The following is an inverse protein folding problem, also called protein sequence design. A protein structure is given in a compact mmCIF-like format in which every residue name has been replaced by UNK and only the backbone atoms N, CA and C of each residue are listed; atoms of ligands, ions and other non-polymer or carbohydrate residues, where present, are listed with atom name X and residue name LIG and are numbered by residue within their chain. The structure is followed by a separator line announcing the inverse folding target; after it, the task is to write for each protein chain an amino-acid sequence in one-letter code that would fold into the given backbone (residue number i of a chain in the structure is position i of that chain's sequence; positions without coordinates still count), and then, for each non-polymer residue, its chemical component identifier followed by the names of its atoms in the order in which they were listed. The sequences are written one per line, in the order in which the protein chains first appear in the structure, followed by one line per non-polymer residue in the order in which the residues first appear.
data_IF_148760617257
#
_entry.id   IF_148760617257
#
_cell.length_a   1.000
_cell.length_b   1.000
_cell.length_c   1.000
_cell.angle_alpha   90.00
_cell.angle_beta   90.00
_cell.angle_gamma   90.00
#
_symmetry.space_group_name_H-M   'P 1'
#
loop_
_entity.id
_entity.type
_entity.pdbx_description
1 polymer ?
#
# COMPACT_ATOMS: atom_id res chain seq x y z
N UNK A 1 -1.14 5.67 3.13
CA UNK A 1 -1.86 5.23 3.91
C UNK A 1 -3.98 5.71 3.22
N UNK A 2 -4.51 4.48 3.52
CA UNK A 2 -5.90 4.28 2.73
C UNK A 2 -6.83 5.09 3.48
N UNK A 3 -6.61 5.64 4.67
CA UNK A 3 -7.75 6.41 5.48
C UNK A 3 -9.10 5.66 5.72
N UNK A 4 -9.21 4.71 5.62
CA UNK A 4 -10.19 4.10 6.10
C UNK A 4 -10.97 3.29 7.18
N UNK A 5 -10.21 4.10 8.19
CA UNK A 5 -10.45 4.62 9.58
C UNK A 5 -11.49 5.51 9.67
N UNK A 6 -11.55 6.43 8.12
CA UNK A 6 -12.63 7.97 8.64
C UNK A 6 -13.97 7.69 7.93
N UNK A 7 -14.18 6.50 7.98
CA UNK A 7 -15.47 5.96 7.37
C UNK A 7 -15.97 6.43 5.91
N UNK A 8 -15.09 6.25 5.30
CA UNK A 8 -14.77 6.36 3.69
C UNK A 8 -15.64 5.18 2.99
N UNK A 9 -16.37 5.04 1.92
CA UNK A 9 -16.73 4.31 1.49
C UNK A 9 -15.63 3.17 0.36
N UNK A 10 -15.76 1.84 0.31
CA UNK A 10 -15.35 1.01 -0.52
C UNK A 10 -14.42 1.77 -1.46
N UNK A 11 -15.02 2.60 -2.14
CA UNK A 11 -15.03 3.17 -3.93
C UNK A 11 -13.88 3.85 -3.16
N UNK A 12 -14.01 5.34 -2.59
CA UNK A 12 -13.10 6.16 -2.12
C UNK A 12 -11.52 5.26 -1.47
N UNK A 13 -11.98 4.18 -0.65
CA UNK A 13 -10.80 3.55 -0.22
C UNK A 13 -9.61 3.13 -1.16
N UNK A 14 -11.09 2.31 -2.55
CA UNK A 14 -10.01 2.10 -3.57
C UNK A 14 -9.21 3.04 -4.33
N UNK A 15 -10.52 4.07 -4.38
CA UNK A 15 -9.40 5.14 -5.38
C UNK A 15 -8.35 6.03 -4.65
N UNK A 16 -8.21 6.08 -3.36
CA UNK A 16 -7.44 6.73 -2.78
C UNK A 16 -6.26 5.66 -2.59
N UNK A 17 -6.51 4.52 -2.88
CA UNK A 17 -5.21 4.08 -2.75
C UNK A 17 -4.61 3.49 -4.55
N UNK A 18 -5.53 3.15 -5.10
CA UNK A 18 -4.99 2.44 -6.59
C UNK A 18 -4.83 4.06 -7.49
N UNK A 19 -4.85 5.32 -6.75
CA UNK A 19 -4.26 6.88 -7.24
C UNK A 19 -2.79 7.12 -7.05
N UNK A 20 -2.55 6.42 -5.47
CA UNK A 20 -1.10 6.64 -5.12
C UNK A 20 -0.30 5.64 -4.95
N UNK A 21 -0.30 4.27 -5.49
CA UNK A 21 0.96 3.41 -5.47
C UNK A 21 1.51 3.50 -6.15
N UNK A 22 2.65 3.27 -5.59
CA UNK A 22 3.88 3.20 -6.72
C UNK A 22 5.13 1.90 -6.50
N UNK A 23 5.87 1.43 -7.66
CA UNK A 23 6.88 0.57 -6.69
C UNK A 23 7.72 0.67 -5.76
N UNK A 24 7.04 -0.05 -4.72
CA UNK A 24 7.79 -0.02 -3.57
C UNK A 24 7.13 0.45 -2.71
N UNK A 25 5.62 0.82 -2.72
CA UNK A 25 4.63 1.28 -1.83
C UNK A 25 4.63 0.57 -0.59
N UNK A 26 4.04 1.11 0.22
CA UNK A 26 3.67 0.24 1.53
C UNK A 26 2.47 1.18 2.02
N UNK A 27 1.12 0.33 1.78
CA UNK A 27 -0.21 0.32 2.07
C UNK A 27 -0.56 0.58 3.18
N UNK A 28 -0.71 1.29 4.62
CA UNK A 28 -1.10 0.83 5.56
C UNK A 28 -2.94 0.87 5.38
N UNK A 29 -3.56 -0.55 6.10
CA UNK A 29 -4.70 -0.77 6.11
C UNK A 29 -5.04 -1.15 7.66
N UNK A 30 -6.31 -0.66 8.24
CA UNK A 30 -6.40 -1.23 9.66
C UNK A 30 -7.70 -2.43 9.60
N UNK A 31 -7.01 -3.70 10.19
CA UNK A 31 -8.09 -4.89 10.18
C UNK A 31 -9.39 -4.28 10.31
N UNK A 32 -9.83 -3.59 11.67
CA UNK A 32 -11.44 -3.33 11.93
C UNK A 32 -12.09 -2.24 11.32
N UNK A 33 -11.25 -1.83 10.36
CA UNK A 33 -12.17 -0.72 9.44
C UNK A 33 -13.41 -1.45 8.63
N UNK A 34 -14.62 -0.53 8.93
CA UNK A 34 -16.11 -0.98 8.14
C UNK A 34 -15.82 -1.57 6.50
N UNK A 35 -15.31 -0.63 6.01
CA UNK A 35 -15.23 -0.90 4.49
C UNK A 35 -14.16 -1.64 4.03
N UNK A 36 -12.95 -1.98 5.02
CA UNK A 36 -11.60 -2.10 4.34
C UNK A 36 -12.22 -4.10 3.61
N UNK A 37 -12.95 -4.80 4.13
CA UNK A 37 -13.25 -5.73 3.82
C UNK A 37 -14.15 -5.76 2.00
N UNK A 38 -14.59 -4.87 2.32
CA UNK A 38 -15.18 -4.50 0.75
C UNK A 38 -14.10 -4.12 -0.12
N UNK A 39 -13.37 -3.16 0.03
CA UNK A 39 -12.40 -2.01 -0.36
C UNK A 39 -11.26 -3.32 -1.37
N UNK A 40 -10.95 -4.55 -0.40
CA UNK A 40 -9.87 -5.07 -0.79
C UNK A 40 -9.70 -5.78 -2.25
N UNK A 41 -10.98 -6.63 -2.47
CA UNK A 41 -10.77 -7.50 -3.73
C UNK A 41 -10.62 -6.20 -4.59
N UNK A 42 -10.90 -5.02 -4.79
CA UNK A 42 -11.09 -4.27 -6.13
C UNK A 42 -9.68 -4.05 -5.97
N UNK A 43 -8.74 -3.60 -4.92
CA UNK A 43 -7.81 -3.08 -4.98
C UNK A 43 -6.88 -4.16 -5.29
N UNK A 44 -6.54 -5.43 -5.11
CA UNK A 44 -5.52 -6.28 -5.33
C UNK A 44 -6.01 -6.72 -6.24
N UNK A 45 -7.03 -6.61 -7.14
CA UNK A 45 -7.26 -6.97 -8.16
C UNK A 45 -6.56 -5.90 -9.39
N UNK A 46 -6.61 -4.61 -8.81
CA UNK A 46 -5.48 -3.51 -9.67
C UNK A 46 -4.65 -3.74 -9.82
N UNK A 47 -4.45 -3.90 -8.46
CA UNK A 47 -2.44 -4.23 -7.93
C UNK A 47 -2.12 -5.08 -9.23
N UNK A 48 -2.43 -6.70 -9.22
CA UNK A 48 -2.43 -7.79 -9.94
C UNK A 48 -2.02 -7.29 -11.50
N UNK A 49 -3.59 -6.85 -11.84
CA UNK A 49 -3.57 -6.46 -13.63
C UNK A 49 -2.13 -5.64 -13.46
N UNK A 50 -2.23 -4.28 -13.17
CA UNK A 50 -1.00 -3.59 -13.23
C UNK A 50 0.31 -3.78 -12.90
N UNK A 51 0.70 -4.70 -13.18
CA UNK A 51 1.84 -5.81 -13.06
C UNK A 51 2.67 -5.87 -11.44
N UNK A 52 1.68 -5.65 -10.79
CA UNK A 52 2.43 -5.10 -9.08
C UNK A 52 2.38 -6.79 -8.75
N UNK A 53 3.32 -7.18 -7.60
CA UNK A 53 3.05 -8.43 -6.64
C UNK A 53 3.13 -7.80 -5.38
N UNK A 54 2.22 -8.39 -4.76
CA UNK A 54 1.66 -8.00 -2.90
C UNK A 54 3.13 -9.07 -2.04
N UNK A 55 3.60 -8.72 -1.52
CA UNK A 55 4.80 -9.25 -0.90
C UNK A 55 4.64 -8.93 0.61
N UNK A 56 5.32 -9.56 1.78
CA UNK A 56 5.36 -9.21 3.12
C UNK A 56 6.74 -8.07 2.53
N UNK A 57 6.80 -7.36 4.30
CA UNK A 57 7.23 -6.06 4.34
C UNK A 57 8.83 -6.56 3.78
N UNK A 58 9.22 -7.68 4.83
CA UNK A 58 10.67 -7.98 4.73
C UNK A 58 11.08 -8.25 3.35
N UNK A 59 10.61 -8.72 1.90
CA UNK A 59 11.35 -8.82 1.16
C UNK A 59 11.13 -7.27 -0.09
N UNK A 60 10.94 -5.81 0.53
CA UNK A 60 10.90 -4.77 0.34
C UNK A 60 12.38 -3.95 0.69
N UNK A 61 12.30 -4.41 2.14
CA UNK A 61 13.12 -4.18 2.67
C UNK A 61 14.94 -4.46 2.30
N UNK A 62 15.74 -3.47 2.25
CA UNK A 62 17.34 -3.19 1.56
C UNK A 62 17.93 -3.90 2.66
N UNK A 63 18.99 -5.11 2.12
CA UNK A 63 20.12 -5.23 2.93
C UNK A 63 21.00 -5.20 2.66
N UNK A 64 21.90 -4.93 3.84
CA UNK A 64 23.14 -4.47 3.31
C UNK A 64 23.08 -3.00 3.72
N UNK A 65 24.34 -2.20 3.11
CA UNK A 65 24.54 -0.79 2.83
C UNK A 65 23.44 -0.09 2.15
N UNK A 66 22.49 0.78 2.98
CA UNK A 66 21.30 1.67 2.57
C UNK A 66 21.65 3.11 3.53
N UNK A 67 20.92 3.99 2.60
CA UNK A 67 20.82 5.45 3.26
C UNK A 67 19.27 5.56 3.38
N UNK A 68 18.79 6.37 4.74
CA UNK A 68 17.60 6.58 4.34
C UNK A 68 17.11 8.24 3.99
N UNK A 69 16.33 8.45 3.58
CA UNK A 69 16.42 10.10 2.76
C UNK A 69 15.24 10.51 4.55
N UNK A 70 14.82 11.62 3.72
CA UNK A 70 13.40 12.55 4.83
C UNK A 70 12.46 12.09 4.91
N UNK A 71 12.41 11.40 3.90
CA UNK A 71 10.83 10.43 3.73
C UNK A 71 10.54 9.02 4.68
N UNK A 72 11.50 8.48 4.90
CA UNK A 72 11.96 7.50 5.82
C UNK A 72 12.22 5.94 4.62
N UNK A 73 12.50 7.04 2.75
CA UNK A 73 12.70 5.42 2.01
C UNK A 73 14.07 5.23 2.23
N UNK A 74 14.39 3.71 1.90
CA UNK A 74 15.46 3.29 2.05
C UNK A 74 16.15 3.79 0.20
N UNK A 75 17.09 3.79 -0.08
CA UNK A 75 17.77 3.77 -1.31
C UNK A 75 18.85 3.00 -1.36
N UNK A 76 19.23 2.06 -2.03
CA UNK A 76 20.99 1.54 -2.00
C UNK A 76 21.99 2.73 -2.19
N UNK A 77 22.72 2.09 -1.12
CA UNK A 77 24.24 3.34 -1.30
C UNK A 77 24.72 3.53 -2.64
#
# INVERSE_FOLDING_TARGET
DSLDWKNLTASEITQRVTAKVNPGSIVLFHNAALHTPEALPSIIEYLLQNGYSIVPVSELIIKGDYTIDHTGRQLPA
#
